data_IF_990038136740
#
_entry.id   IF_990038136740
#
_cell.length_a   1.000
_cell.length_b   1.000
_cell.length_c   1.000
_cell.angle_alpha   90.00
_cell.angle_beta   90.00
_cell.angle_gamma   90.00
#
_symmetry.space_group_name_H-M   'P 1'
#
loop_
_entity.id
_entity.type
_entity.pdbx_description
1 polymer ?
#
# COMPACT_ATOMS: atom_id res chain seq x y z
N UNK A 1 -3.19 8.20 -9.67
CA UNK A 1 -2.92 7.34 -8.86
C UNK A 1 -1.12 7.48 -7.85
N UNK A 2 -1.46 7.38 -6.98
CA UNK A 2 -0.17 7.70 -6.13
C UNK A 2 0.99 6.84 -6.34
N UNK A 3 2.68 7.28 -5.95
CA UNK A 3 3.39 6.11 -5.71
C UNK A 3 3.50 6.15 -4.57
N UNK A 4 4.43 4.97 -3.91
CA UNK A 4 5.09 4.93 -2.82
C UNK A 4 5.63 3.85 -2.93
N UNK A 5 6.26 3.32 -1.77
CA UNK A 5 7.12 2.21 -1.52
C UNK A 5 6.51 1.54 -0.30
N UNK A 6 6.65 -0.11 -0.71
CA UNK A 6 6.15 -0.49 0.63
C UNK A 6 6.54 -0.78 1.63
N UNK A 7 6.25 -0.39 2.88
CA UNK A 7 7.77 0.01 4.14
C UNK A 7 7.64 -1.60 4.59
N UNK A 8 6.69 -2.62 4.61
CA UNK A 8 6.45 -3.69 5.07
C UNK A 8 5.25 -4.49 4.67
N UNK A 9 5.54 -5.54 4.58
CA UNK A 9 3.90 -6.70 4.32
C UNK A 9 3.93 -8.01 4.56
N UNK A 10 3.58 -8.08 5.57
CA UNK A 10 3.36 -9.57 6.62
C UNK A 10 2.05 -10.59 5.11
N UNK A 11 2.66 -11.51 4.25
CA UNK A 11 1.75 -12.42 3.87
C UNK A 11 0.83 -13.36 4.13
N UNK A 12 1.42 -13.61 5.68
CA UNK A 12 0.45 -14.67 6.64
C UNK A 12 -0.78 -13.71 7.21
N UNK A 13 -0.33 -12.59 7.23
CA UNK A 13 -1.68 -11.57 7.91
C UNK A 13 -2.23 -10.98 6.98
N UNK A 14 -1.73 -11.10 5.89
CA UNK A 14 -2.42 -10.81 4.42
C UNK A 14 -2.49 -8.51 4.69
N UNK A 15 -1.60 -8.25 5.11
CA UNK A 15 -1.47 -6.85 5.12
C UNK A 15 -0.11 -6.05 5.73
N UNK A 16 -0.19 -4.55 5.28
CA UNK A 16 0.83 -4.27 5.34
C UNK A 16 0.85 -2.66 5.42
N UNK A 17 1.87 -1.78 4.75
CA UNK A 17 1.74 -0.84 5.18
C UNK A 17 2.97 -0.03 4.15
N UNK A 18 2.19 1.09 3.03
CA UNK A 18 2.69 1.88 1.97
C UNK A 18 3.19 3.28 2.64
N UNK A 19 4.42 3.33 2.72
CA UNK A 19 4.92 5.33 2.88
C UNK A 19 4.39 5.69 1.62
N UNK A 20 4.59 6.73 1.37
CA UNK A 20 3.96 7.52 0.20
C UNK A 20 4.91 8.76 0.04
N UNK A 21 5.17 8.49 -1.14
CA UNK A 21 6.44 9.30 -1.94
C UNK A 21 6.46 11.11 -1.52
N UNK A 22 5.41 11.23 -2.30
CA UNK A 22 5.37 12.67 -1.73
C UNK A 22 4.13 13.49 -0.96
N UNK A 23 4.27 12.44 0.38
CA UNK A 23 3.38 12.97 1.11
C UNK A 23 3.84 12.70 3.06
N UNK A 24 3.82 14.22 3.69
CA UNK A 24 4.42 13.54 4.87
C UNK A 24 3.30 13.02 6.01
N UNK A 25 2.07 12.46 5.31
CA UNK A 25 1.45 12.20 6.09
C UNK A 25 1.68 10.50 6.47
N UNK A 26 0.86 10.05 7.01
CA UNK A 26 1.34 8.77 8.07
C UNK A 26 1.12 7.97 6.50
N UNK A 27 1.97 6.53 7.40
CA UNK A 27 1.38 5.42 5.82
C UNK A 27 0.16 4.72 6.08
N UNK A 28 -0.07 4.09 4.88
CA UNK A 28 -1.28 3.83 4.30
C UNK A 28 -1.80 2.51 4.82
N UNK A 29 -2.59 1.94 4.91
CA UNK A 29 -2.14 0.41 5.43
C UNK A 29 -3.31 -0.23 3.84
N UNK A 30 -2.96 -1.04 3.99
CA UNK A 30 -2.87 -1.63 2.67
C UNK A 30 -3.52 -3.22 2.78
N UNK A 31 -4.54 -4.23 2.37
CA UNK A 31 -5.10 -5.22 2.81
C UNK A 31 -4.82 -6.10 1.52
N UNK A 32 -4.29 -7.39 1.29
CA UNK A 32 -3.95 -8.38 0.34
C UNK A 32 -5.00 -8.18 -0.68
N UNK A 33 -5.98 -8.11 0.12
CA UNK A 33 -7.06 -8.03 -1.28
C UNK A 33 -7.26 -6.82 -1.90
N UNK A 34 -6.53 -6.00 -2.04
CA UNK A 34 -6.53 -4.46 -2.42
C UNK A 34 -5.11 -4.65 -3.04
N UNK A 35 -4.17 -5.73 -3.08
CA UNK A 35 -3.01 -5.77 -4.39
C UNK A 35 -3.11 -6.85 -5.41
N UNK A 36 -2.72 -6.16 -6.47
CA UNK A 36 -2.78 -7.12 -7.69
C UNK A 36 -1.58 -7.51 -7.54
N UNK A 37 -1.27 -9.27 -7.86
CA UNK A 37 -0.02 -9.55 -7.57
C UNK A 37 0.26 -9.76 -6.27
N UNK A 38 1.83 -9.65 -6.06
CA UNK A 38 2.80 -9.82 -4.79
C UNK A 38 3.42 -8.73 -5.15
N UNK A 39 3.41 -8.31 -3.35
CA UNK A 39 4.18 -7.08 -2.70
C UNK A 39 4.81 -7.55 -1.81
N UNK A 40 6.47 -7.17 -1.94
CA UNK A 40 7.36 -7.13 -0.25
C UNK A 40 7.52 -5.57 0.02
N UNK A 41 8.48 -6.03 0.75
CA UNK A 41 8.75 -5.21 1.97
C UNK A 41 9.93 -4.43 0.74
N UNK A 42 9.77 -2.73 1.05
CA UNK A 42 10.41 -2.00 -0.05
C UNK A 42 10.66 -1.91 -1.36
N UNK A 43 8.90 -2.59 -2.24
CA UNK A 43 8.84 -2.92 -3.39
C UNK A 43 8.23 -0.88 -3.49
N UNK A 44 8.37 -0.91 -5.02
CA UNK A 44 7.92 0.52 -5.20
C UNK A 44 6.15 -0.09 -5.96
N UNK A 45 5.11 0.69 -5.58
CA UNK A 45 4.27 0.39 -6.08
C UNK A 45 3.24 1.63 -6.37
N UNK A 46 2.06 1.45 -7.42
CA UNK A 46 1.39 2.41 -7.50
C UNK A 46 0.09 2.36 -6.96
N UNK A 47 -0.90 2.96 -6.29
CA UNK A 47 -1.94 2.77 -5.83
C UNK A 47 -3.20 4.25 -5.46
N UNK A 48 -3.96 3.71 -5.49
CA UNK A 48 -5.57 4.99 -5.23
C UNK A 48 -5.41 5.21 -3.49
N UNK A 49 -6.12 6.07 -2.89
CA UNK A 49 -6.21 6.58 -1.65
C UNK A 49 -8.04 5.64 -1.98
N UNK A 50 -8.27 4.91 -0.69
CA UNK A 50 -9.47 4.71 -0.48
C UNK A 50 -9.76 5.17 0.47
N UNK A 51 -11.25 5.52 0.91
CA UNK A 51 -11.63 5.32 2.26
C UNK A 51 -12.37 4.47 3.78
N UNK A 52 -11.73 4.57 4.27
CA UNK A 52 -12.53 3.38 4.93
C UNK A 52 -13.10 3.86 6.65
N UNK A 53 -13.62 2.95 7.39
CA UNK A 53 -14.06 3.38 8.87
C UNK A 53 -13.08 3.90 9.90
N UNK A 54 -11.35 2.99 9.17
CA UNK A 54 -10.39 3.45 10.15
C UNK A 54 -9.67 4.50 9.54
N UNK A 55 -10.19 4.79 8.86
CA UNK A 55 -9.44 6.09 7.62
C UNK A 55 -8.73 5.89 6.44
N UNK A 56 -8.12 6.79 5.97
CA UNK A 56 -7.33 6.12 4.70
C UNK A 56 -7.05 4.60 4.31
N UNK A 57 -7.05 4.24 3.34
CA UNK A 57 -6.08 3.39 3.10
C UNK A 57 -5.93 3.07 1.14
N UNK A 58 -5.01 2.07 1.38
CA UNK A 58 -4.17 2.03 0.07
C UNK A 58 -5.46 1.21 -0.79
N UNK A 59 -5.54 1.52 -1.88
CA UNK A 59 -6.56 0.31 -2.64
C UNK A 59 -5.77 0.68 -4.26
N UNK A 60 -6.17 -0.67 -5.06
CA UNK A 60 -5.51 -1.11 -6.48
C UNK A 60 -4.38 -1.43 -6.38
N UNK A 61 -3.63 -1.70 -5.60
CA UNK A 61 -1.83 -1.24 -5.31
C UNK A 61 -1.58 -2.35 -6.27
N UNK A 62 -0.58 -1.64 -7.12
CA UNK A 62 0.07 -2.84 -7.97
C UNK A 62 1.72 -2.57 -7.84
N UNK A 63 2.49 -2.86 -8.23
CA UNK A 63 4.33 -3.17 -8.38
C UNK A 63 4.13 -2.40 -9.63
N UNK A 64 5.42 -1.52 -9.83
CA UNK A 64 5.41 0.02 -10.80
C UNK A 64 6.71 -0.90 -11.23
N UNK A 65 7.62 -2.03 -10.90
CA UNK A 65 8.91 -2.20 -11.45
C UNK A 65 8.73 -4.06 -11.51
#
# INVERSE_FOLDING_TARGET
MENGTVKWFNLKKGYGFIERENSEDKDLFVHHTQVEGSIRDGDKVEFEVGETEKGPNAVKVKRVE
#
